data_IF_824924418338
#
_entry.id   IF_824924418338
#
_cell.length_a   1.000
_cell.length_b   1.000
_cell.length_c   1.000
_cell.angle_alpha   90.00
_cell.angle_beta   90.00
_cell.angle_gamma   90.00
#
_symmetry.space_group_name_H-M   'P 1'
#
loop_
_entity.id
_entity.type
_entity.pdbx_description
1 polymer ?
#
# COMPACT_ATOMS: atom_id res chain seq x y z
N UNK A 1 13.49 -15.02 3.99
CA UNK A 1 13.69 -13.47 2.74
C UNK A 1 13.70 -12.33 2.75
N UNK A 2 14.75 -11.34 2.99
CA UNK A 2 15.00 -9.75 2.42
C UNK A 2 14.22 -9.08 1.61
N UNK A 3 13.47 -8.26 1.87
CA UNK A 3 12.36 -7.40 0.65
C UNK A 3 13.67 -6.64 0.43
N UNK A 4 13.80 -6.58 -0.48
CA UNK A 4 14.97 -5.48 -1.56
C UNK A 4 14.03 -4.60 -2.81
N UNK A 5 14.47 -4.00 -3.18
CA UNK A 5 13.85 -3.09 -4.48
C UNK A 5 14.19 -4.12 -5.78
N UNK A 6 14.97 -4.80 -5.94
CA UNK A 6 16.18 -5.85 -7.08
C UNK A 6 14.90 -7.00 -6.78
N UNK A 7 15.01 -7.80 -5.58
CA UNK A 7 14.00 -8.74 -5.32
C UNK A 7 12.59 -8.44 -6.15
N UNK A 8 12.15 -7.35 -5.86
CA UNK A 8 10.86 -6.79 -6.25
C UNK A 8 10.53 -6.93 -7.62
N UNK A 9 11.54 -5.98 -8.04
CA UNK A 9 11.80 -6.18 -9.85
C UNK A 9 11.34 -7.93 -10.63
N UNK A 10 12.72 -8.74 -9.87
CA UNK A 10 12.87 -10.24 -10.31
C UNK A 10 11.55 -10.75 -10.11
N UNK A 11 10.63 -10.51 -9.11
CA UNK A 11 9.27 -10.68 -8.41
C UNK A 11 8.42 -10.53 -10.11
N UNK A 12 8.20 -9.02 -9.53
CA UNK A 12 7.79 -8.21 -10.77
C UNK A 12 7.85 -9.02 -11.95
N UNK A 13 9.20 -8.96 -12.67
CA UNK A 13 9.05 -9.36 -14.14
C UNK A 13 8.07 -11.16 -14.50
N UNK A 14 8.36 -12.27 -13.22
CA UNK A 14 7.61 -13.46 -13.07
C UNK A 14 6.24 -13.46 -12.91
N UNK A 15 6.36 -12.39 -11.83
CA UNK A 15 4.54 -12.42 -11.88
C UNK A 15 3.50 -11.12 -12.65
N UNK A 16 4.27 -10.93 -13.36
CA UNK A 16 3.13 -9.59 -14.54
C UNK A 16 2.32 -10.44 -14.99
N UNK A 17 2.46 -11.28 -15.98
CA UNK A 17 0.88 -12.39 -16.55
C UNK A 17 0.19 -12.93 -15.71
N UNK A 18 0.85 -12.87 -14.76
CA UNK A 18 -0.88 -13.79 -13.28
C UNK A 18 -1.59 -12.34 -13.24
N UNK A 19 -0.63 -11.43 -12.62
CA UNK A 19 -1.26 -10.14 -12.45
C UNK A 19 -2.37 -9.51 -13.51
N UNK A 20 -1.50 -9.48 -14.85
CA UNK A 20 -2.36 -9.03 -15.67
C UNK A 20 -3.80 -10.20 -16.15
N UNK A 21 -3.72 -11.41 -15.98
CA UNK A 21 -4.88 -12.36 -15.92
C UNK A 21 -6.28 -12.28 -14.92
N UNK A 22 -5.48 -11.53 -13.42
CA UNK A 22 -6.26 -11.20 -12.44
C UNK A 22 -7.00 -10.26 -12.79
N UNK A 23 -6.21 -8.90 -12.80
CA UNK A 23 -7.23 -7.58 -13.11
C UNK A 23 -8.25 -7.64 -14.54
N UNK A 24 -7.72 -8.35 -15.26
CA UNK A 24 -8.49 -8.20 -17.01
C UNK A 24 -9.91 -8.68 -16.24
N UNK A 25 -10.41 -9.95 -15.42
CA UNK A 25 -11.47 -9.63 -14.74
C UNK A 25 -12.24 -9.07 -14.12
N UNK A 26 -11.52 -7.95 -13.30
CA UNK A 26 -11.98 -6.85 -12.53
C UNK A 26 -12.30 -5.47 -13.61
N UNK A 27 -13.32 -5.17 -13.74
CA UNK A 27 -14.45 -3.83 -14.67
C UNK A 27 -12.77 -2.78 -14.53
N UNK A 28 -12.78 -1.83 -15.33
CA UNK A 28 -12.28 -0.57 -15.23
C UNK A 28 -12.85 0.56 -14.48
N UNK A 29 -12.33 1.33 -13.43
CA UNK A 29 -13.56 2.47 -12.93
C UNK A 29 -12.98 3.43 -13.47
N UNK A 30 -13.72 4.19 -14.32
CA UNK A 30 -13.96 5.48 -15.20
C UNK A 30 -14.07 6.22 -14.05
N UNK A 31 -13.11 7.33 -14.26
CA UNK A 31 -13.23 8.63 -13.88
C UNK A 31 -13.07 8.82 -12.25
N UNK A 32 -12.61 7.50 -11.98
CA UNK A 32 -12.37 7.85 -10.35
C UNK A 32 -11.27 7.79 -9.97
N UNK A 33 -10.42 8.63 -8.75
CA UNK A 33 -8.98 8.67 -8.02
C UNK A 33 -9.14 6.86 -7.70
N UNK A 34 -7.84 6.68 -6.89
CA UNK A 34 -7.62 5.73 -6.02
C UNK A 34 -6.11 5.66 -6.73
N UNK A 35 -5.53 4.54 -5.80
CA UNK A 35 -4.20 3.57 -6.11
C UNK A 35 -3.98 2.86 -7.80
N UNK A 36 -3.13 3.30 -8.20
CA UNK A 36 -2.74 3.20 -9.73
C UNK A 36 -2.72 1.40 -10.20
N UNK A 37 -2.84 0.84 -11.27
CA UNK A 37 -2.67 -0.58 -11.28
C UNK A 37 -1.03 -0.78 -11.36
N UNK A 38 -0.14 -0.20 -11.62
CA UNK A 38 1.04 -0.53 -11.55
C UNK A 38 1.77 -0.20 -9.76
N UNK A 39 0.95 0.71 -8.92
CA UNK A 39 1.47 0.39 -7.98
C UNK A 39 0.90 -0.64 -6.80
N UNK A 40 -0.59 -1.56 -7.54
CA UNK A 40 -1.12 -2.55 -6.68
C UNK A 40 -0.27 -3.69 -7.21
N UNK A 41 0.28 -3.31 -8.62
CA UNK A 41 1.41 -4.61 -9.00
C UNK A 41 2.64 -4.96 -8.28
N UNK A 42 3.40 -3.70 -8.23
CA UNK A 42 4.29 -3.43 -7.15
C UNK A 42 3.81 -4.06 -5.96
N UNK A 43 2.98 -4.19 -5.02
CA UNK A 43 2.35 -4.22 -4.02
C UNK A 43 2.37 -5.88 -4.04
N UNK A 44 1.79 -6.29 -5.47
CA UNK A 44 1.66 -7.60 -5.29
C UNK A 44 2.90 -8.49 -5.34
N UNK A 45 3.70 -7.98 -6.43
CA UNK A 45 5.17 -8.48 -7.19
C UNK A 45 6.04 -8.74 -5.32
N UNK A 46 5.84 -7.59 -4.29
CA UNK A 46 6.51 -7.47 -2.93
C UNK A 46 6.23 -8.43 -2.23
N UNK A 47 5.12 -9.02 -2.57
CA UNK A 47 4.04 -9.62 -0.50
C UNK A 47 3.71 -10.88 -1.31
N UNK A 48 3.96 -10.89 -2.32
CA UNK A 48 3.22 -12.72 -2.94
C UNK A 48 4.24 -13.88 -2.52
N UNK A 49 5.61 -13.22 -2.61
CA UNK A 49 6.54 -14.49 -1.77
C UNK A 49 6.71 -14.91 -0.46
N UNK A 50 5.58 -13.76 0.10
CA UNK A 50 5.68 -14.34 1.71
C UNK A 50 4.43 -15.00 2.37
N UNK A 51 3.61 -14.79 0.94
CA UNK A 51 2.38 -15.86 1.17
C UNK A 51 1.72 -15.04 2.49
N UNK A 52 1.24 -14.12 2.97
CA UNK A 52 0.52 -13.75 4.07
C UNK A 52 -0.45 -14.31 4.18
N UNK A 53 -0.93 -14.74 5.43
CA UNK A 53 -2.57 -15.04 6.02
C UNK A 53 -3.47 -13.69 6.16
N UNK A 54 -2.74 -13.11 6.62
CA UNK A 54 -3.62 -11.89 6.60
C UNK A 54 -3.03 -10.19 5.92
N UNK A 55 -3.71 -9.10 5.51
CA UNK A 55 -3.45 -8.27 4.60
C UNK A 55 -4.28 -7.06 5.48
N UNK A 56 -3.56 -5.93 5.56
CA UNK A 56 -4.06 -4.89 6.46
C UNK A 56 -4.18 -4.01 5.51
N UNK A 57 -5.19 -3.10 4.98
CA UNK A 57 -5.61 -2.17 4.46
C UNK A 57 -6.09 -0.68 5.26
N UNK A 58 -5.11 0.73 5.30
CA UNK A 58 -6.07 1.52 5.49
C UNK A 58 -6.23 2.70 4.37
N UNK A 59 -7.67 2.91 4.47
CA UNK A 59 -8.52 4.11 3.30
C UNK A 59 -8.63 3.08 2.67
N UNK A 60 -9.83 2.91 2.21
CA UNK A 60 -10.54 1.98 0.91
C UNK A 60 -11.38 2.75 -0.06
N UNK A 61 -11.58 3.96 0.57
CA UNK A 61 -12.55 4.33 -0.48
C UNK A 61 -13.71 3.69 -1.21
N UNK A 62 -13.61 3.84 -2.21
CA UNK A 62 -14.37 2.68 -2.75
C UNK A 62 -14.28 1.34 -3.17
N UNK A 63 -12.92 0.98 -2.85
CA UNK A 63 -13.31 -0.58 -2.20
C UNK A 63 -11.89 -0.81 -3.56
N UNK A 64 -11.41 -0.40 -4.48
CA UNK A 64 -11.06 -0.54 -6.31
C UNK A 64 -9.48 -1.23 -5.31
N UNK A 65 -8.83 -1.18 -4.82
CA UNK A 65 -7.18 -1.69 -3.96
C UNK A 65 -7.79 -2.47 -2.96
N UNK A 66 -9.31 -2.60 -2.46
CA UNK A 66 -9.67 -3.94 -1.59
C UNK A 66 -9.67 -4.72 -2.58
N UNK A 67 -10.43 -4.32 -3.44
CA UNK A 67 -10.73 -5.68 -4.33
C UNK A 67 -9.90 -6.13 -5.34
N UNK A 68 -8.54 -5.60 -5.81
CA UNK A 68 -7.08 -5.93 -6.45
C UNK A 68 -6.74 -7.14 -5.51
N UNK A 69 -6.46 -6.60 -3.98
CA UNK A 69 -5.76 -7.32 -2.98
C UNK A 69 -6.81 -8.37 -3.20
N UNK A 70 -7.88 -8.66 -2.98
CA UNK A 70 -9.32 -9.54 -2.14
C UNK A 70 -8.67 -10.84 -3.81
N UNK A 71 -8.58 -10.40 -5.22
CA UNK A 71 -8.60 -11.34 -6.04
C UNK A 71 -7.08 -11.37 -6.24
N UNK A 72 -5.79 -11.10 -5.78
CA UNK A 72 -4.58 -11.23 -6.02
C UNK A 72 -3.86 -12.34 -4.85
N UNK A 73 -4.97 -12.51 -4.18
CA UNK A 73 -4.43 -13.23 -2.75
C UNK A 73 -5.57 -13.95 -1.97
N UNK A 74 -6.33 -14.67 -2.73
CA UNK A 74 -7.40 -15.19 -2.40
C UNK A 74 -7.48 -16.01 -1.39
N UNK A 75 -6.18 -16.67 -1.02
CA UNK A 75 -6.13 -17.45 0.44
C UNK A 75 -6.00 -16.50 1.40
N UNK A 76 -5.83 -15.27 1.40
CA UNK A 76 -5.14 -13.78 2.07
C UNK A 76 -6.68 -13.20 3.03
N UNK A 77 -6.92 -13.02 4.14
CA UNK A 77 -7.45 -12.64 4.44
C UNK A 77 -7.29 -11.37 4.38
N UNK A 78 -8.13 -10.25 3.78
CA UNK A 78 -8.16 -8.83 3.80
C UNK A 78 -8.97 -8.08 4.63
N UNK A 79 -8.14 -7.34 5.60
CA UNK A 79 -9.24 -6.36 6.92
C UNK A 79 -9.02 -5.13 6.06
N UNK A 80 -9.83 -4.52 5.35
CA UNK A 80 -10.06 -3.04 4.64
C UNK A 80 -10.81 -2.06 6.01
N UNK A 81 -10.11 -0.83 6.14
CA UNK A 81 -10.50 -0.43 7.28
C UNK A 81 -10.72 1.17 5.74
N UNK A 82 -12.14 1.55 6.78
CA UNK A 82 -12.46 3.28 6.53
C UNK A 82 -12.85 4.08 7.50
N UNK A 83 -12.13 5.18 7.26
CA UNK A 83 -12.22 6.06 8.74
C UNK A 83 -13.49 6.49 9.03
N UNK A 84 -14.55 6.87 7.91
CA UNK A 84 -16.04 7.13 7.95
C UNK A 84 -16.82 6.36 7.45
N UNK A 85 -17.57 5.94 7.68
CA UNK A 85 -18.55 5.30 7.82
C UNK A 85 -20.06 5.46 6.91
N UNK A 86 -20.07 7.37 7.08
CA UNK A 86 -20.84 7.71 6.39
C UNK A 86 -20.70 8.32 5.29
N UNK A 87 -19.42 8.01 5.00
CA UNK A 87 -19.21 8.69 3.49
C UNK A 87 -19.71 7.97 2.49
N UNK A 88 -20.13 9.12 1.32
CA UNK A 88 -20.37 8.45 0.37
C UNK A 88 -19.86 7.66 -0.76
N UNK A 89 -18.53 7.21 -0.46
CA UNK A 89 -17.89 6.00 -1.38
C UNK A 89 -17.97 4.55 -0.71
N UNK A 90 -18.81 4.35 0.65
CA UNK A 90 -19.40 3.66 1.27
C UNK A 90 -19.79 2.38 0.80
N UNK A 91 -20.87 2.99 0.45
CA UNK A 91 -21.95 1.84 -0.30
C UNK A 91 -21.67 1.64 -1.38
N UNK A 92 -20.66 2.20 -2.47
CA UNK A 92 -20.12 2.08 -3.83
C UNK A 92 -19.05 1.12 -3.25
N UNK A 93 -18.12 0.84 -2.41
CA UNK A 93 -17.13 -0.31 -1.71
C UNK A 93 -17.78 -1.64 -1.51
N UNK A 94 -19.21 -1.55 -0.55
CA UNK A 94 -19.96 -2.93 0.03
C UNK A 94 -19.93 -3.34 -1.38
N UNK A 95 -20.97 -2.97 -1.95
CA UNK A 95 -21.66 -3.44 -3.61
C UNK A 95 -20.80 -3.78 -4.09
N UNK A 96 -19.56 -3.64 -4.32
CA UNK A 96 -18.08 -3.82 -5.18
C UNK A 96 -17.63 -5.13 -4.53
N UNK A 97 -17.43 -5.33 -3.15
CA UNK A 97 -17.08 -6.22 -2.13
C UNK A 97 -17.78 -6.97 -1.48
N UNK A 98 -19.10 -7.35 -2.05
CA UNK A 98 -20.09 -8.09 -1.22
C UNK A 98 -19.67 -9.38 -1.89
N UNK A 99 -19.06 -9.82 -3.03
CA UNK A 99 -18.69 -11.32 -3.67
C UNK A 99 -17.45 -11.63 -3.18
N UNK A 100 -16.55 -11.27 -2.17
CA UNK A 100 -15.60 -11.24 -1.95
C UNK A 100 -15.23 -12.11 -0.58
N UNK A 101 -15.11 -13.04 -0.18
CA UNK A 101 -15.49 -14.12 1.10
C UNK A 101 -14.44 -13.99 1.93
N UNK A 102 -13.10 -13.46 1.25
CA UNK A 102 -12.06 -13.25 1.85
C UNK A 102 -12.00 -11.58 2.39
N UNK A 103 -12.72 -10.72 2.61
CA UNK A 103 -12.76 -9.41 2.73
C UNK A 103 -13.62 -9.25 4.10
N UNK A 104 -12.97 -8.23 5.04
CA UNK A 104 -13.39 -7.98 6.03
C UNK A 104 -13.81 -6.50 6.07
N UNK A 105 -14.71 -5.98 5.99
CA UNK A 105 -14.58 -4.31 6.45
C UNK A 105 -14.90 -4.08 7.94
N UNK A 106 -13.76 -3.22 7.88
CA UNK A 106 -14.37 -2.15 9.28
C UNK A 106 -14.46 -0.89 8.91
N UNK A 107 -14.51 0.07 10.22
CA UNK A 107 -14.69 1.60 10.25
C UNK A 107 -14.29 1.86 11.54
N UNK A 108 -13.62 3.24 11.37
CA UNK A 108 -12.83 3.51 12.38
C UNK A 108 -11.25 4.19 12.05
N UNK A 109 -10.60 4.81 12.94
CA UNK A 109 -9.32 4.97 13.01
C UNK A 109 -8.36 3.80 13.05
N UNK A 110 -7.68 4.08 11.86
CA UNK A 110 -6.83 3.03 11.71
C UNK A 110 -5.75 2.64 12.11
N UNK A 111 -5.00 3.41 13.09
CA UNK A 111 -3.98 4.09 13.76
C UNK A 111 -4.35 3.69 15.23
N UNK A 112 -5.75 3.35 15.64
CA UNK A 112 -6.03 1.87 16.65
C UNK A 112 -6.65 0.95 16.51
N UNK A 113 -6.73 0.67 15.20
CA UNK A 113 -7.33 -0.76 14.95
C UNK A 113 -6.47 -1.40 14.13
N UNK A 114 -5.30 -0.84 13.35
CA UNK A 114 -4.12 -1.58 12.27
C UNK A 114 -3.26 -2.14 13.95
N UNK A 115 -2.61 -1.39 14.85
CA UNK A 115 -2.12 -2.35 15.81
C UNK A 115 -2.67 -3.10 16.84
N UNK A 116 -3.78 -3.14 16.85
CA UNK A 116 -4.99 -4.74 17.41
C UNK A 116 -5.11 -5.37 16.20
N UNK A 117 -5.03 -5.43 15.04
CA UNK A 117 -5.15 -6.61 14.36
C UNK A 117 -3.90 -7.22 14.00
N UNK A 118 -2.82 -6.75 13.73
CA UNK A 118 -1.58 -6.67 13.12
C UNK A 118 -0.98 -7.93 13.60
N UNK A 119 -0.69 -9.10 13.12
CA UNK A 119 -0.15 -10.31 13.22
C UNK A 119 1.11 -10.54 12.73
N UNK A 120 2.37 -11.43 13.14
CA UNK A 120 3.24 -11.71 12.53
C UNK A 120 3.08 -12.08 11.23
N UNK A 121 3.96 -11.60 10.01
CA UNK A 121 3.93 -12.51 8.72
C UNK A 121 3.10 -11.05 8.00
N UNK A 122 1.66 -10.73 8.25
CA UNK A 122 0.78 -9.59 7.86
C UNK A 122 1.83 -8.76 6.92
N UNK A 123 1.32 -8.05 5.91
CA UNK A 123 1.24 -7.37 4.97
C UNK A 123 0.58 -5.76 4.91
N UNK A 124 0.87 -4.65 5.04
CA UNK A 124 0.12 -3.52 5.60
C UNK A 124 0.24 -2.46 4.12
N UNK A 125 -1.14 -1.91 4.12
CA UNK A 125 -1.00 -0.83 3.14
C UNK A 125 -1.70 0.42 3.87
N UNK A 126 -1.22 1.25 3.40
CA UNK A 126 -1.64 2.94 4.12
C UNK A 126 -1.93 3.87 3.50
N UNK A 127 -2.93 3.65 2.89
CA UNK A 127 -3.54 4.98 2.02
C UNK A 127 -4.15 6.37 2.84
N UNK A 128 -4.89 5.99 4.15
CA UNK A 128 -5.04 6.47 5.36
C UNK A 128 -4.26 6.77 6.73
N UNK A 129 -4.64 7.36 7.63
CA UNK A 129 -4.44 8.49 6.97
C UNK A 129 -3.15 9.11 5.92
N UNK A 130 -3.07 10.14 5.85
CA UNK A 130 -1.87 10.91 4.62
C UNK A 130 -0.76 12.06 5.74
N UNK A 131 0.43 12.02 4.97
CA UNK A 131 1.63 12.76 5.30
C UNK A 131 2.26 12.20 6.23
N UNK A 132 2.89 12.75 7.60
CA UNK A 132 3.72 12.23 8.49
C UNK A 132 2.96 11.55 9.67
N UNK A 133 1.82 11.34 9.38
CA UNK A 133 0.47 10.82 10.32
C UNK A 133 0.76 9.31 9.70
N UNK A 134 0.96 9.03 8.16
CA UNK A 134 1.24 7.31 7.54
C UNK A 134 2.23 7.22 7.67
N UNK A 135 3.34 8.03 7.74
CA UNK A 135 4.68 7.50 7.88
C UNK A 135 5.02 7.40 9.56
N UNK A 136 4.47 8.30 10.17
CA UNK A 136 3.85 7.26 11.95
C UNK A 136 3.44 5.92 11.72
N UNK A 137 2.24 6.00 11.63
CA UNK A 137 1.72 4.62 11.63
C UNK A 137 2.75 3.71 11.15
N UNK A 138 3.48 3.80 9.93
CA UNK A 138 3.70 3.04 9.67
C UNK A 138 5.30 2.25 10.43
N UNK A 139 5.74 2.96 10.83
CA UNK A 139 7.04 3.12 11.72
C UNK A 139 6.73 2.28 13.30
N UNK A 140 5.40 2.63 14.16
CA UNK A 140 4.72 1.95 14.66
C UNK A 140 4.60 0.84 14.84
N UNK A 141 4.24 0.30 13.66
CA UNK A 141 4.21 -0.89 13.22
C UNK A 141 5.10 -1.57 12.85
N UNK A 142 6.02 -1.20 12.31
CA UNK A 142 7.20 -1.78 12.22
C UNK A 142 7.54 -1.87 13.26
N UNK A 143 7.90 -1.47 14.48
CA UNK A 143 8.31 -1.67 15.56
C UNK A 143 8.22 -2.73 16.19
N UNK A 144 7.01 -3.62 15.91
CA UNK A 144 6.73 -4.76 16.27
C UNK A 144 7.53 -5.58 15.48
N UNK A 145 8.09 -5.76 14.72
CA UNK A 145 8.71 -6.76 14.27
C UNK A 145 7.91 -7.53 13.52
N UNK A 146 6.35 -7.25 13.26
CA UNK A 146 5.55 -8.45 13.26
C UNK A 146 5.55 -8.60 11.54
N UNK A 147 5.34 -7.57 10.92
CA UNK A 147 4.96 -7.52 9.53
C UNK A 147 5.95 -7.50 8.59
N UNK A 148 5.81 -8.25 7.74
CA UNK A 148 6.69 -8.83 6.47
C UNK A 148 7.07 -7.70 5.37
N UNK A 149 6.32 -6.48 5.42
CA UNK A 149 6.26 -5.54 4.14
C UNK A 149 5.25 -4.15 5.19
N UNK A 150 5.41 -2.79 4.73
CA UNK A 150 4.63 -1.32 5.07
C UNK A 150 4.59 -1.13 3.93
N UNK A 151 3.49 -0.93 3.29
CA UNK A 151 3.01 0.35 2.26
C UNK A 151 2.93 1.60 2.13
N UNK A 152 2.96 2.05 2.20
CA UNK A 152 2.78 4.21 2.29
C UNK A 152 2.45 4.63 0.96
N UNK A 153 1.28 5.09 0.98
CA UNK A 153 0.99 5.82 -0.61
C UNK A 153 1.00 7.20 -0.01
N UNK A 154 0.67 7.78 -1.70
CA UNK A 154 0.99 9.42 -1.79
C UNK A 154 1.80 10.22 -1.08
N UNK A 155 3.83 9.36 -1.60
CA UNK A 155 4.74 10.38 -1.05
C UNK A 155 5.43 10.50 -2.64
N UNK A 156 5.03 12.00 -3.14
CA UNK A 156 5.54 12.42 -4.58
C UNK A 156 7.10 12.91 -4.09
N UNK A 157 7.92 12.74 -4.93
CA UNK A 157 9.64 12.93 -4.84
C UNK A 157 9.66 13.88 -4.11
N UNK A 158 9.25 15.33 -3.97
CA UNK A 158 9.51 16.75 -3.67
C UNK A 158 8.71 16.77 -2.02
N UNK A 159 7.92 15.17 -1.46
CA UNK A 159 7.18 15.74 -0.04
C UNK A 159 8.79 15.71 0.92
N UNK A 160 8.11 16.35 2.02
CA UNK A 160 8.54 16.31 2.95
C UNK A 160 8.91 14.82 3.43
N UNK A 161 7.53 14.12 3.37
CA UNK A 161 7.93 12.60 3.74
C UNK A 161 8.67 11.66 3.07
N UNK A 162 8.44 11.88 1.66
CA UNK A 162 9.96 11.33 0.91
C UNK A 162 11.29 11.71 1.05
N UNK A 163 11.15 13.05 1.60
CA UNK A 163 12.89 13.34 1.40
C UNK A 163 13.04 12.86 3.32
N UNK A 164 12.31 12.72 4.57
CA UNK A 164 12.22 11.94 5.49
C UNK A 164 12.87 10.47 5.26
N UNK A 165 11.96 9.45 4.27
CA UNK A 165 11.97 8.33 4.01
C UNK A 165 13.33 8.19 3.75
N UNK A 166 13.64 8.73 2.25
CA UNK A 166 15.29 9.11 2.00
C UNK A 166 16.53 9.20 2.64
N UNK A 167 16.49 9.55 3.92
CA UNK A 167 17.29 10.25 4.63
C UNK A 167 17.25 8.80 5.83
N UNK A 168 16.50 8.21 5.93
CA UNK A 168 16.51 7.61 7.37
C UNK A 168 16.01 6.14 6.72
N UNK A 169 15.76 5.76 6.00
CA UNK A 169 15.15 4.44 5.49
C UNK A 169 16.06 3.62 4.33
N UNK A 170 17.59 3.42 4.39
CA UNK A 170 18.35 3.67 3.13
C UNK A 170 17.54 2.30 2.61
N UNK A 171 16.72 1.26 3.27
CA UNK A 171 15.97 0.02 2.63
C UNK A 171 15.07 0.40 1.86
N UNK A 172 14.25 1.49 2.29
CA UNK A 172 13.19 1.83 1.74
C UNK A 172 13.01 2.05 -0.28
N UNK A 173 12.22 1.74 -0.63
CA UNK A 173 12.65 2.16 -2.05
C UNK A 173 10.52 2.28 -2.63
N UNK A 174 10.70 2.82 -3.58
CA UNK A 174 9.53 3.86 -4.28
C UNK A 174 8.85 2.98 -5.18
N UNK A 175 7.72 3.72 -5.51
CA UNK A 175 7.07 3.32 -7.36
C UNK A 175 7.43 3.27 -8.03
N UNK A 176 8.29 4.62 -8.02
CA UNK A 176 8.99 5.40 -9.12
C UNK A 176 10.36 5.36 -9.68
N UNK A 177 10.79 4.62 -8.55
CA UNK A 177 12.58 3.98 -9.04
C UNK A 177 12.50 3.56 -10.49
N UNK A 178 13.66 3.76 -11.24
CA UNK A 178 14.10 3.27 -12.58
C UNK A 178 13.46 1.91 -12.58
N UNK A 179 14.00 0.71 -11.82
CA UNK A 179 13.50 -0.52 -11.86
C UNK A 179 11.85 -0.88 -12.29
N UNK A 180 11.10 -0.23 -11.66
CA UNK A 180 9.72 -0.30 -11.93
C UNK A 180 8.97 0.70 -13.10
N UNK A 181 9.86 1.35 -13.44
CA UNK A 181 9.23 1.92 -14.83
C UNK A 181 8.40 1.21 -16.16
N UNK A 182 8.94 0.12 -16.46
CA UNK A 182 8.37 -0.83 -16.85
C UNK A 182 6.88 -1.23 -17.11
N UNK A 183 6.57 -1.24 -16.00
CA UNK A 183 5.34 -1.56 -15.11
C UNK A 183 4.24 -0.61 -15.22
N UNK A 184 4.40 0.56 -15.29
CA UNK A 184 3.71 1.55 -15.49
C UNK A 184 3.36 1.63 -16.77
N UNK A 185 2.95 1.12 -17.69
CA UNK A 185 2.24 0.34 -18.61
C UNK A 185 0.70 0.32 -18.01
N UNK A 186 1.22 -0.51 -17.38
CA UNK A 186 -0.32 -1.07 -17.08
C UNK A 186 -1.45 0.09 -16.21
N UNK A 187 -1.05 1.40 -16.05
CA UNK A 187 -1.64 2.67 -15.71
C UNK A 187 -2.19 2.48 -17.16
N UNK A 188 -1.81 2.97 -18.42
CA UNK A 188 -2.51 3.43 -19.64
C UNK A 188 -3.50 2.95 -19.78
N UNK A 189 -3.20 1.68 -19.82
CA UNK A 189 -4.57 0.43 -20.21
C UNK A 189 -5.82 0.82 -19.84
N UNK A 190 -5.72 1.00 -18.57
CA UNK A 190 -6.67 1.12 -17.82
C UNK A 190 -7.44 2.17 -16.61
N UNK A 191 -6.79 2.78 -16.71
CA UNK A 191 -6.73 4.37 -16.04
C UNK A 191 -7.10 5.65 -16.80
N UNK A 192 -8.30 6.36 -17.02
CA UNK A 192 -8.29 7.13 -18.24
C UNK A 192 -7.53 8.78 -17.83
N UNK A 193 -7.13 8.81 -16.46
CA UNK A 193 -7.02 9.81 -15.59
C UNK A 193 -5.56 10.25 -16.91
N UNK A 194 -5.57 11.89 -17.25
CA UNK A 194 -4.83 12.56 -17.26
C UNK A 194 -3.51 12.39 -17.14
N UNK A 195 -2.39 12.12 -17.41
CA UNK A 195 -0.78 12.28 -17.20
C UNK A 195 -0.34 13.11 -16.39
N UNK A 196 -0.69 14.48 -16.08
CA UNK A 196 -0.40 15.23 -14.87
C UNK A 196 -0.50 14.84 -13.94
N UNK A 197 -2.07 14.44 -13.82
CA UNK A 197 -2.39 13.92 -12.07
C UNK A 197 -1.72 12.45 -11.99
N UNK A 198 -1.21 11.84 -12.87
CA UNK A 198 -0.45 10.36 -12.29
C UNK A 198 1.13 10.97 -11.48
N UNK A 199 1.17 11.82 -10.63
CA UNK A 199 2.41 12.52 -10.16
C UNK A 199 2.01 12.33 -8.69
N UNK A 200 0.94 11.86 -8.49
CA UNK A 200 0.53 11.93 -7.04
C UNK A 200 0.55 10.71 -6.22
N UNK A 201 0.27 9.62 -7.15
CA UNK A 201 0.27 8.32 -6.95
C UNK A 201 1.71 7.71 -6.34
N UNK A 202 2.61 7.60 -5.14
CA UNK A 202 3.57 6.92 -5.35
C UNK A 202 3.53 6.38 -4.22
N UNK A 203 3.94 5.13 -4.29
CA UNK A 203 3.86 3.69 -3.39
C UNK A 203 5.59 3.65 -2.53
N UNK A 204 5.30 3.82 -1.14
CA UNK A 204 6.87 3.50 -0.51
C UNK A 204 6.73 2.64 -0.25
N UNK A 205 7.37 1.43 -0.10
CA UNK A 205 7.89 0.47 0.85
C UNK A 205 8.57 0.73 1.75
N UNK A 206 8.31 0.62 3.08
CA UNK A 206 9.33 0.14 4.21
C UNK A 206 9.58 -1.24 4.47
N UNK A 207 10.38 -1.86 4.13
CA UNK A 207 10.75 -3.15 4.31
C UNK A 207 11.61 -3.15 6.10
N UNK A 208 11.00 -4.37 6.79
CA UNK A 208 11.30 -4.78 7.71
C UNK A 208 12.96 -5.13 8.08
N UNK A 209 13.88 -5.11 9.10
CA UNK A 209 13.25 -4.27 10.87
C UNK A 209 13.74 -2.94 10.24
N UNK A 210 13.71 -2.22 11.12
CA UNK A 210 13.88 -0.46 11.78
C UNK A 210 15.17 -0.14 10.68
N UNK A 211 15.42 0.78 10.44
CA UNK A 211 17.11 0.74 10.07
C UNK A 211 17.38 1.16 11.42
N UNK A 212 16.86 1.83 12.50
CA UNK A 212 17.56 2.27 13.33
C UNK A 212 16.44 2.01 14.94
N UNK A 213 16.81 2.86 15.91
CA UNK A 213 16.24 2.58 17.12
C UNK A 213 14.61 3.41 17.15
N UNK A 214 13.83 2.55 17.54
CA UNK A 214 12.66 3.77 17.50
C UNK A 214 12.74 4.92 18.31
N UNK A 215 13.21 5.03 19.24
CA UNK A 215 13.35 6.59 19.89
C UNK A 215 14.27 7.43 18.98
N UNK A 216 15.56 7.04 18.25
CA UNK A 216 15.80 7.83 17.57
C UNK A 216 14.72 8.55 16.25
N UNK A 217 14.15 7.39 15.67
CA UNK A 217 12.87 8.07 14.39
C UNK A 217 11.75 8.69 15.33
N UNK A 218 11.27 8.80 16.45
CA UNK A 218 10.80 9.12 17.38
C UNK A 218 11.20 10.98 17.17
N UNK A 219 12.58 10.67 17.83
CA UNK A 219 13.07 12.44 17.93
C UNK A 219 13.13 12.71 17.01
N UNK A 220 13.43 12.56 15.51
CA UNK A 220 13.58 12.87 14.16
C UNK A 220 12.13 13.27 13.46
N UNK A 221 11.48 13.01 14.36
CA UNK A 221 9.82 13.26 13.59
C UNK A 221 9.72 14.18 14.28
N UNK A 222 10.10 14.76 15.51
CA UNK A 222 9.55 15.61 16.23
C UNK A 222 10.24 16.92 16.06
N UNK A 223 11.33 16.52 15.28
CA UNK A 223 12.51 17.85 14.96
C UNK A 223 12.41 18.28 13.47
N UNK A 224 12.03 17.24 12.51
CA UNK A 224 11.78 17.38 11.22
C UNK A 224 10.34 17.31 10.63
N UNK A 225 9.73 16.92 11.09
CA UNK A 225 7.99 16.80 10.93
C UNK A 225 7.53 18.35 11.25
N UNK A 226 7.73 19.06 11.62
CA UNK A 226 7.58 20.87 11.80
C UNK A 226 7.88 21.49 10.88
N UNK A 227 8.48 20.92 9.71
CA UNK A 227 8.67 21.92 8.88
C UNK A 227 7.69 21.68 7.06
#
# INVERSE_FOLDING_TARGET
MLLSKTAVAESADALLPEYQQIISSIPPEAGHGGIWESEMFLFYAAVKPFAPKQILESGRARGKSTLILARCFPESRIVSIEYERQSENVPAAEAKLKSESNVDLLYGDSREILPQRLQAGDAVLIDGPKDFRALKLAVDLLRTGKPCAVFVHDFPPNSPQRKFVTRNFPSAFFGDDPLFQPFRALDNERDPRPSPQRRYGIFTCLPPPLPMPYWKLRFRFLTQGKT
#
